data_IF_283052016919
#
_entry.id   IF_283052016919
#
_cell.length_a   1.000
_cell.length_b   1.000
_cell.length_c   1.000
_cell.angle_alpha   90.00
_cell.angle_beta   90.00
_cell.angle_gamma   90.00
#
_symmetry.space_group_name_H-M   'P 1'
#
loop_
_entity.id
_entity.type
_entity.pdbx_description
1 polymer ?
#
# COMPACT_ATOMS: atom_id res chain seq x y z
N UNK A 1 31.92 -1.50 -0.83
CA UNK A 1 30.37 -1.32 0.00
C UNK A 1 29.93 0.03 -0.08
N UNK A 2 28.44 0.61 0.09
CA UNK A 2 28.09 1.41 0.22
C UNK A 2 28.43 2.23 0.98
N UNK A 3 28.44 3.85 0.81
CA UNK A 3 28.71 5.08 2.12
C UNK A 3 27.74 4.64 3.17
N UNK A 4 26.10 4.57 2.83
CA UNK A 4 25.51 4.87 3.38
C UNK A 4 25.04 3.78 5.13
N UNK A 5 25.70 2.24 4.24
CA UNK A 5 26.00 1.49 5.15
C UNK A 5 27.22 1.77 6.75
N UNK A 6 27.82 3.03 6.02
CA UNK A 6 29.01 3.75 7.14
C UNK A 6 28.42 4.20 7.61
N UNK A 7 27.79 5.24 7.36
CA UNK A 7 26.23 6.24 8.20
C UNK A 7 25.65 5.43 9.26
N UNK A 8 25.14 5.12 9.18
CA UNK A 8 24.13 4.03 9.84
C UNK A 8 24.96 3.16 11.14
N UNK A 9 26.09 2.75 10.72
CA UNK A 9 26.81 2.32 11.29
C UNK A 9 27.52 3.48 12.63
N UNK A 10 27.87 4.21 11.93
CA UNK A 10 28.65 5.42 12.80
C UNK A 10 27.27 5.92 13.42
N UNK A 11 26.32 5.87 12.97
CA UNK A 11 24.60 6.76 13.94
C UNK A 11 24.66 5.62 14.67
N UNK A 12 24.46 4.48 14.55
CA UNK A 12 24.45 3.60 15.84
C UNK A 12 25.25 3.62 16.68
N UNK A 13 26.76 3.86 16.89
CA UNK A 13 27.56 4.24 18.02
C UNK A 13 27.69 4.89 18.68
N UNK A 14 27.28 6.45 17.75
CA UNK A 14 26.89 7.53 18.19
C UNK A 14 26.09 7.61 19.51
N UNK A 15 24.26 6.73 18.95
CA UNK A 15 23.97 7.29 19.91
C UNK A 15 24.07 5.82 21.52
N UNK A 16 24.47 4.86 20.93
CA UNK A 16 25.15 3.94 22.10
C UNK A 16 26.49 5.14 23.01
N UNK A 17 25.91 5.88 22.83
CA UNK A 17 27.38 6.67 23.54
C UNK A 17 28.83 6.02 23.40
N UNK A 18 29.48 5.32 22.37
CA UNK A 18 29.78 4.28 22.32
C UNK A 18 31.55 5.25 21.62
N UNK A 19 31.59 6.78 21.82
CA UNK A 19 32.53 7.54 21.17
C UNK A 19 33.35 6.84 20.13
N UNK A 20 32.85 6.61 18.93
CA UNK A 20 33.68 6.23 17.52
C UNK A 20 34.38 7.51 17.37
N UNK A 21 35.79 6.81 16.33
CA UNK A 21 36.87 7.94 15.99
C UNK A 21 36.92 7.16 14.77
N UNK A 22 37.83 8.05 14.24
CA UNK A 22 38.05 7.83 12.86
C UNK A 22 39.07 6.27 12.14
N UNK A 23 39.85 5.89 13.42
CA UNK A 23 40.56 4.68 13.17
C UNK A 23 39.48 3.74 13.47
N UNK A 24 38.85 3.39 14.60
CA UNK A 24 37.60 2.54 14.85
C UNK A 24 37.11 2.29 13.48
N UNK A 25 36.51 3.54 12.87
CA UNK A 25 35.70 3.35 12.00
C UNK A 25 36.17 3.25 10.61
N UNK A 26 37.53 3.06 10.58
CA UNK A 26 38.19 2.36 9.61
C UNK A 26 38.82 1.47 9.26
N UNK A 27 39.03 0.79 10.52
CA UNK A 27 39.14 -0.62 11.14
C UNK A 27 37.76 -1.44 10.61
N UNK A 28 36.95 -0.90 11.42
CA UNK A 28 35.55 -1.65 10.94
C UNK A 28 35.23 -1.82 9.52
N UNK A 29 35.78 -0.85 8.47
CA UNK A 29 35.39 -0.98 7.27
C UNK A 29 36.21 -1.52 6.19
N UNK A 30 37.56 -1.76 6.32
CA UNK A 30 38.61 -1.61 6.41
C UNK A 30 38.84 -0.23 4.95
N UNK A 31 38.61 0.62 5.20
CA UNK A 31 38.84 2.13 4.99
C UNK A 31 39.91 3.18 5.43
N UNK A 32 40.33 3.86 4.48
CA UNK A 32 41.72 4.97 4.90
C UNK A 32 41.05 5.36 5.88
N UNK A 33 41.65 6.24 6.56
CA UNK A 33 41.35 7.48 7.62
C UNK A 33 40.82 8.32 7.20
N UNK A 34 41.48 9.01 5.82
CA UNK A 34 40.70 10.00 5.37
C UNK A 34 39.06 9.72 4.61
N UNK A 35 38.96 8.59 4.24
CA UNK A 35 37.33 7.89 4.30
C UNK A 35 36.75 8.16 5.50
N UNK A 36 37.14 7.39 6.36
CA UNK A 36 36.50 7.87 7.62
C UNK A 36 35.70 8.81 8.16
N UNK A 37 36.87 9.97 8.00
CA UNK A 37 37.03 11.18 7.95
C UNK A 37 35.41 11.75 7.40
N UNK A 38 35.85 11.55 6.24
CA UNK A 38 34.78 11.70 5.45
C UNK A 38 33.43 11.77 5.53
N UNK A 39 33.11 10.12 5.90
CA UNK A 39 32.01 9.66 6.65
C UNK A 39 31.43 10.55 7.75
N UNK A 40 32.00 10.98 8.65
CA UNK A 40 32.09 11.58 9.51
C UNK A 40 31.49 13.03 9.35
N UNK A 41 32.12 13.89 8.56
CA UNK A 41 32.12 15.36 7.82
C UNK A 41 30.47 15.03 6.78
N UNK A 42 30.11 13.62 6.10
CA UNK A 42 28.84 13.73 5.83
C UNK A 42 27.85 13.81 6.39
N UNK A 43 28.30 13.15 7.61
CA UNK A 43 26.95 13.02 8.96
C UNK A 43 26.52 14.39 9.51
N UNK A 44 27.69 15.08 9.63
CA UNK A 44 27.71 16.59 10.36
C UNK A 44 27.41 17.42 9.36
N UNK A 45 27.29 17.46 8.50
CA UNK A 45 27.38 19.02 6.78
C UNK A 45 26.69 18.71 6.04
N UNK A 46 25.93 17.16 5.87
CA UNK A 46 25.64 17.00 4.90
C UNK A 46 23.70 16.25 5.59
N UNK A 47 23.48 15.74 6.66
CA UNK A 47 22.58 15.14 7.20
C UNK A 47 22.04 15.54 8.32
N UNK A 48 22.91 17.27 8.90
CA UNK A 48 22.80 17.80 10.10
C UNK A 48 22.47 17.46 11.29
N UNK A 49 23.87 16.19 11.37
CA UNK A 49 23.88 15.47 12.61
C UNK A 49 24.64 16.48 13.57
N UNK A 50 23.93 16.46 15.07
CA UNK A 50 24.91 17.52 15.69
C UNK A 50 26.18 16.50 16.17
N UNK A 51 26.97 16.56 15.58
CA UNK A 51 28.33 15.76 16.46
C UNK A 51 29.37 16.52 16.58
N UNK A 52 29.77 16.17 17.84
CA UNK A 52 31.70 16.86 17.97
C UNK A 52 32.34 15.81 18.36
N UNK A 53 33.32 16.52 18.64
CA UNK A 53 34.67 15.17 19.10
C UNK A 53 35.03 15.28 20.59
N UNK A 54 34.40 14.44 21.44
CA UNK A 54 34.89 14.37 22.59
C UNK A 54 36.75 14.18 22.99
N UNK A 55 37.17 15.37 23.67
CA UNK A 55 38.64 14.80 23.67
C UNK A 55 39.24 13.96 24.81
N UNK A 56 38.05 14.14 25.53
CA UNK A 56 38.23 12.68 27.07
C UNK A 56 37.92 11.21 26.79
N UNK A 57 37.19 11.39 25.85
CA UNK A 57 37.01 9.62 25.33
C UNK A 57 37.43 9.66 23.92
N UNK A 58 38.45 10.73 23.40
CA UNK A 58 39.26 10.45 21.98
C UNK A 58 38.35 10.15 20.82
N UNK A 59 37.13 10.11 20.71
CA UNK A 59 35.97 9.90 19.70
C UNK A 59 34.53 10.83 19.81
N UNK A 60 33.98 10.46 18.97
CA UNK A 60 32.77 11.56 18.37
C UNK A 60 31.35 11.04 19.32
N UNK A 61 30.79 11.87 19.20
CA UNK A 61 29.01 11.65 19.79
C UNK A 61 28.25 13.14 19.38
N UNK A 62 27.03 12.46 19.53
CA UNK A 62 25.82 13.60 19.73
C UNK A 62 26.40 14.19 20.60
N UNK A 63 25.67 15.67 20.00
CA UNK A 63 25.55 16.64 21.65
C UNK A 63 24.03 16.93 22.03
N UNK A 64 23.25 16.15 21.23
CA UNK A 64 21.55 16.09 21.62
C UNK A 64 21.62 14.75 21.22
N UNK A 65 20.86 14.17 23.03
CA UNK A 65 20.36 12.77 22.88
C UNK A 65 19.50 12.45 22.22
N UNK A 66 18.73 12.81 22.01
CA UNK A 66 17.31 12.85 21.40
C UNK A 66 17.69 12.68 19.81
N UNK A 67 18.97 13.04 19.20
CA UNK A 67 19.02 13.41 17.98
C UNK A 67 19.49 11.68 17.53
N UNK A 68 18.55 11.53 16.19
CA UNK A 68 18.45 9.98 15.62
C UNK A 68 18.69 10.46 13.87
N UNK A 69 19.03 9.91 13.16
CA UNK A 69 19.28 9.68 11.53
C UNK A 69 17.86 9.44 11.25
N UNK A 70 17.00 10.04 10.10
CA UNK A 70 16.08 8.66 9.43
C UNK A 70 16.37 7.88 8.85
N UNK A 71 17.26 6.70 9.67
CA UNK A 71 16.87 5.51 9.62
C UNK A 71 15.72 4.88 8.43
N UNK A 72 15.28 5.19 7.59
CA UNK A 72 14.50 4.70 6.84
C UNK A 72 14.93 3.08 6.32
N UNK A 73 14.72 2.14 6.82
CA UNK A 73 14.88 1.23 6.42
C UNK A 73 13.73 0.28 6.00
N UNK A 74 13.96 0.34 4.37
CA UNK A 74 12.46 -0.34 4.16
C UNK A 74 13.15 -1.65 3.52
N UNK A 75 12.78 -2.73 3.60
CA UNK A 75 12.70 -4.01 3.11
C UNK A 75 12.94 -4.03 1.64
N UNK A 76 13.23 -5.06 0.66
CA UNK A 76 13.12 -5.09 -0.68
C UNK A 76 11.94 -5.13 -0.82
N UNK A 77 10.62 -5.65 -0.02
CA UNK A 77 9.34 -5.50 -0.48
C UNK A 77 8.86 -4.27 -0.25
N UNK A 78 9.55 -3.66 0.80
CA UNK A 78 8.98 -2.40 0.79
C UNK A 78 8.87 -1.72 -0.27
N UNK A 79 10.50 -1.39 -0.83
CA UNK A 79 11.02 -0.82 -1.71
C UNK A 79 9.96 -1.02 -3.12
N UNK A 80 9.86 -2.59 -3.10
CA UNK A 80 9.48 -2.93 -4.44
C UNK A 80 7.91 -2.06 -4.09
N UNK A 81 6.91 -2.46 -3.06
CA UNK A 81 5.86 -1.94 -3.01
C UNK A 81 5.66 -0.15 -3.59
N UNK A 82 6.58 0.72 -3.07
CA UNK A 82 6.43 2.36 -3.39
C UNK A 82 7.09 2.32 -5.03
N UNK A 83 8.15 1.59 -5.34
CA UNK A 83 7.78 1.73 -7.38
C UNK A 83 7.12 1.05 -7.66
N UNK A 84 6.15 0.24 -7.08
CA UNK A 84 4.51 -0.15 -8.05
C UNK A 84 3.84 0.90 -7.29
N UNK A 85 3.71 1.34 -6.26
CA UNK A 85 2.89 2.91 -6.72
C UNK A 85 3.00 4.24 -7.06
N UNK A 86 4.45 4.34 -7.57
CA UNK A 86 5.30 5.27 -8.19
C UNK A 86 4.47 4.94 -9.42
N UNK A 87 4.70 3.65 -10.22
CA UNK A 87 4.36 3.40 -11.71
C UNK A 87 2.84 3.42 -12.00
N UNK A 88 1.79 2.85 -10.52
CA UNK A 88 0.40 3.32 -10.64
C UNK A 88 0.17 4.41 -10.85
N UNK A 89 0.63 5.78 -9.69
CA UNK A 89 -0.04 7.10 -9.66
C UNK A 89 0.12 7.93 -10.81
N UNK A 90 1.54 7.27 -11.47
CA UNK A 90 2.22 8.14 -12.54
C UNK A 90 1.26 7.91 -13.95
N UNK A 91 0.23 6.62 -13.62
CA UNK A 91 -0.80 6.15 -14.67
C UNK A 91 -1.69 6.97 -14.47
N UNK A 92 -2.40 7.47 -13.86
CA UNK A 92 -3.74 7.99 -13.12
C UNK A 92 -3.71 9.56 -13.89
N UNK A 93 -2.80 10.16 -13.97
CA UNK A 93 -3.03 11.29 -15.38
C UNK A 93 -2.94 12.49 -13.78
N UNK A 94 -3.18 12.73 -12.88
CA UNK A 94 -3.88 13.56 -11.72
C UNK A 94 -2.41 14.11 -11.30
N UNK A 95 -2.30 15.50 -11.59
CA UNK A 95 -1.03 16.32 -10.72
C UNK A 95 -0.79 16.56 -9.49
N UNK A 96 -1.82 16.08 -8.51
CA UNK A 96 -1.78 15.39 -7.15
C UNK A 96 -1.08 14.23 -7.27
N UNK A 97 -1.68 12.69 -7.80
CA UNK A 97 -1.29 11.77 -8.01
C UNK A 97 0.72 11.42 -8.65
N UNK A 98 0.66 12.94 -9.54
CA UNK A 98 2.24 13.01 -10.36
C UNK A 98 3.30 13.33 -9.13
N UNK A 99 2.73 14.15 -8.03
CA UNK A 99 3.43 14.38 -7.26
C UNK A 99 3.70 13.23 -6.15
N UNK A 100 2.80 12.63 -5.25
CA UNK A 100 2.84 11.33 -4.74
C UNK A 100 3.86 10.60 -5.42
N UNK A 101 3.78 10.10 -7.01
CA UNK A 101 4.38 9.27 -7.52
C UNK A 101 5.96 8.94 -7.77
N UNK A 102 6.43 10.84 -7.96
CA UNK A 102 7.47 11.22 -7.59
C UNK A 102 8.24 11.09 -5.79
N UNK A 103 7.61 11.27 -5.15
CA UNK A 103 7.89 10.88 -3.76
C UNK A 103 8.19 9.13 -3.41
N UNK A 104 6.69 8.40 -3.86
CA UNK A 104 7.46 6.67 -3.39
C UNK A 104 8.76 6.60 -4.47
N UNK A 105 8.89 6.72 -5.38
CA UNK A 105 10.15 6.78 -6.35
C UNK A 105 11.27 7.23 -5.35
N UNK A 106 11.52 8.50 -5.17
CA UNK A 106 12.46 8.98 -4.30
C UNK A 106 12.71 8.15 -3.11
N UNK A 107 10.91 7.34 -2.16
CA UNK A 107 11.66 6.71 -0.93
C UNK A 107 12.21 5.23 -1.66
N UNK A 108 11.50 4.66 -2.29
CA UNK A 108 12.22 3.36 -2.64
C UNK A 108 13.44 3.43 -3.73
N UNK A 109 14.20 5.06 -4.20
CA UNK A 109 15.25 4.56 -4.94
C UNK A 109 16.06 4.70 -3.64
N UNK A 110 15.68 5.16 -2.33
CA UNK A 110 16.82 5.31 -1.64
C UNK A 110 18.22 3.81 -1.30
N UNK A 111 17.60 2.76 -1.43
CA UNK A 111 18.01 1.64 -1.17
C UNK A 111 18.48 0.70 -2.24
N UNK A 112 18.18 1.23 -3.01
CA UNK A 112 18.94 0.36 -4.67
C UNK A 112 20.55 -0.03 -4.77
N UNK A 113 20.70 -0.11 -4.07
CA UNK A 113 21.94 -1.58 -4.40
C UNK A 113 22.00 -2.73 -3.40
N UNK A 114 21.30 -4.02 -3.97
CA UNK A 114 21.74 -5.79 -3.66
C UNK A 114 21.04 -6.57 -2.68
N UNK A 115 20.76 -6.75 -3.07
CA UNK A 115 19.65 -8.53 -3.13
C UNK A 115 20.14 -8.88 -4.49
N UNK A 116 20.92 -9.50 -4.86
CA UNK A 116 20.71 -11.11 -5.90
C UNK A 116 20.30 -12.04 -4.87
N UNK A 117 18.99 -12.21 -5.75
CA UNK A 117 17.89 -13.65 -5.48
C UNK A 117 16.48 -13.55 -6.03
N UNK A 118 16.33 -13.95 -7.23
CA UNK A 118 14.97 -14.39 -7.50
C UNK A 118 13.89 -13.19 -8.00
N UNK A 119 14.25 -13.62 -9.40
CA UNK A 119 12.56 -14.09 -10.50
C UNK A 119 11.16 -13.57 -9.36
N UNK A 120 10.56 -13.11 -10.60
CA UNK A 120 9.21 -13.03 -10.60
C UNK A 120 8.14 -11.45 -9.61
N UNK A 121 8.67 -10.91 -11.39
CA UNK A 121 7.87 -9.42 -11.09
C UNK A 121 6.08 -10.18 -11.91
N UNK A 122 5.94 -11.26 -12.05
CA UNK A 122 4.54 -11.75 -11.79
C UNK A 122 3.22 -11.89 -10.89
N UNK A 123 3.74 -11.99 -9.49
CA UNK A 123 3.21 -11.94 -8.85
C UNK A 123 2.12 -10.24 -7.80
N UNK A 124 2.90 -9.25 -8.59
CA UNK A 124 2.43 -8.01 -7.81
C UNK A 124 1.39 -7.29 -8.82
N UNK A 125 1.43 -7.97 -9.88
CA UNK A 125 0.34 -7.23 -10.70
C UNK A 125 -1.43 -7.23 -10.57
N UNK A 126 -1.40 -8.34 -10.09
CA UNK A 126 -2.85 -8.85 -9.82
C UNK A 126 -3.45 -8.53 -8.60
N UNK A 127 -2.33 -7.89 -7.36
CA UNK A 127 -2.78 -7.04 -6.40
C UNK A 127 -3.61 -6.36 -6.37
N UNK A 128 -4.86 -5.70 -5.90
CA UNK A 128 -5.52 -4.40 -6.33
C UNK A 128 -4.81 -3.56 -5.12
N UNK A 129 -4.35 -2.59 -5.69
CA UNK A 129 -3.73 -1.22 -4.57
C UNK A 129 -5.14 -1.04 -3.67
N UNK A 130 -5.17 -1.55 -2.36
CA UNK A 130 -5.63 -0.46 -1.58
C UNK A 130 -5.51 0.84 -1.75
N UNK A 131 -6.35 1.37 -2.21
CA UNK A 131 -6.93 2.90 -2.57
C UNK A 131 -6.98 3.03 -0.60
N UNK A 132 -6.16 3.63 0.05
CA UNK A 132 -6.75 4.00 1.14
C UNK A 132 -7.05 5.59 1.12
N UNK A 133 -8.52 5.47 0.75
CA UNK A 133 -9.43 7.07 1.33
C UNK A 133 -9.61 7.55 2.48
N UNK A 134 -8.44 8.65 2.59
CA UNK A 134 -8.17 9.30 3.78
C UNK A 134 -9.62 9.67 4.17
N UNK A 135 -10.23 9.34 4.45
CA UNK A 135 -11.64 9.97 5.28
C UNK A 135 -11.67 8.44 6.75
N UNK A 136 -11.53 9.14 7.94
CA UNK A 136 -11.97 8.36 8.85
C UNK A 136 -13.19 7.25 9.02
N UNK A 137 -14.15 7.93 8.81
CA UNK A 137 -15.73 7.36 8.43
C UNK A 137 -15.56 5.75 7.58
N UNK A 138 -14.87 6.16 6.21
CA UNK A 138 -14.51 4.75 5.03
C UNK A 138 -13.36 3.88 6.11
N UNK A 139 -12.47 4.18 6.51
CA UNK A 139 -11.63 3.54 7.28
C UNK A 139 -12.47 2.65 8.40
N UNK A 140 -13.40 2.58 8.96
CA UNK A 140 -13.65 1.98 10.11
C UNK A 140 -14.67 1.00 9.52
N UNK A 141 -15.51 0.85 8.69
CA UNK A 141 -15.84 0.38 7.18
C UNK A 141 -15.30 -0.70 6.95
N UNK A 142 -14.03 0.02 6.14
CA UNK A 142 -13.66 -0.89 5.39
C UNK A 142 -12.86 -2.40 6.38
N UNK A 143 -12.26 -1.33 7.61
CA UNK A 143 -11.88 -2.78 8.94
C UNK A 143 -12.78 -3.50 8.51
N UNK A 144 -14.15 -3.34 9.14
CA UNK A 144 -15.76 -4.33 9.52
C UNK A 144 -15.37 -5.37 8.48
N UNK A 145 -15.50 -4.83 7.09
CA UNK A 145 -15.88 -5.49 6.11
C UNK A 145 -14.83 -6.38 5.82
N UNK A 146 -13.22 -5.91 5.50
CA UNK A 146 -12.36 -6.75 5.85
C UNK A 146 -12.44 -8.14 6.92
N UNK A 147 -12.58 -7.43 7.86
CA UNK A 147 -12.76 -8.78 8.87
C UNK A 147 -13.92 -9.63 8.74
N UNK A 148 -14.87 -9.21 8.29
CA UNK A 148 -16.16 -10.00 7.80
C UNK A 148 -16.13 -10.78 6.69
N UNK A 149 -15.64 -10.65 5.57
CA UNK A 149 -14.94 -11.56 4.55
C UNK A 149 -13.74 -12.37 5.25
N UNK A 150 -12.88 -11.86 6.09
CA UNK A 150 -11.73 -12.78 6.28
C UNK A 150 -12.04 -13.90 7.29
N UNK A 151 -13.15 -13.45 7.88
CA UNK A 151 -13.89 -14.48 9.12
C UNK A 151 -15.00 -15.31 8.55
N UNK A 152 -15.95 -15.20 7.18
CA UNK A 152 -17.02 -15.19 6.90
C UNK A 152 -18.04 -15.35 7.11
N UNK A 153 -18.10 -13.98 7.63
CA UNK A 153 -19.05 -13.30 8.71
C UNK A 153 -19.76 -12.82 8.40
N UNK A 154 -21.46 -12.83 8.32
CA UNK A 154 -22.33 -12.01 7.55
C UNK A 154 -22.75 -10.32 8.31
N UNK A 155 -23.22 -9.68 6.95
CA UNK A 155 -22.94 -8.06 8.11
C UNK A 155 -24.63 -7.84 7.97
N UNK A 156 -24.76 -6.64 9.06
CA UNK A 156 -26.04 -5.96 8.38
C UNK A 156 -25.49 -4.28 8.10
N UNK A 157 -25.42 -3.97 6.63
CA UNK A 157 -25.66 -3.00 6.50
C UNK A 157 -26.71 -2.45 6.08
N UNK A 158 -26.58 -0.93 6.46
CA UNK A 158 -27.63 0.40 5.83
C UNK A 158 -26.98 1.18 4.20
N UNK A 159 -27.88 0.56 3.53
CA UNK A 159 -27.43 1.25 2.37
C UNK A 159 -27.89 2.15 1.59
N UNK A 160 -27.75 3.58 1.19
CA UNK A 160 -28.31 4.91 0.67
C UNK A 160 -28.78 4.38 -0.82
N UNK A 161 -30.02 4.04 -1.44
CA UNK A 161 -30.65 4.05 -2.98
C UNK A 161 -31.35 5.16 -3.03
N UNK A 162 -31.20 5.67 -4.16
CA UNK A 162 -31.74 6.80 -4.22
C UNK A 162 -32.77 7.81 -3.13
N UNK A 163 -31.78 7.79 -2.10
CA UNK A 163 -32.52 9.08 -0.74
C UNK A 163 -32.94 8.19 0.25
N UNK A 164 -33.27 6.84 0.09
CA UNK A 164 -33.86 6.11 1.19
C UNK A 164 -32.74 5.24 1.70
N UNK A 165 -32.85 4.82 2.80
CA UNK A 165 -31.97 3.81 3.72
C UNK A 165 -32.48 2.41 3.73
N UNK A 166 -31.95 2.16 2.86
CA UNK A 166 -32.36 0.24 2.55
C UNK A 166 -31.63 -0.56 3.41
N UNK A 167 -32.12 -1.36 4.72
CA UNK A 167 -31.44 -1.97 5.34
C UNK A 167 -31.08 -3.95 4.58
N UNK A 168 -30.05 -4.15 4.44
CA UNK A 168 -29.59 -5.40 4.44
C UNK A 168 -29.21 -6.18 5.56
N UNK A 169 -29.95 -7.22 6.00
CA UNK A 169 -30.07 -7.61 7.43
C UNK A 169 -28.92 -9.01 7.06
N UNK A 170 -29.22 -10.26 6.22
CA UNK A 170 -28.17 -11.18 6.06
C UNK A 170 -27.31 -10.83 4.56
N UNK A 171 -26.56 -10.01 5.08
CA UNK A 171 -25.42 -9.79 3.71
C UNK A 171 -23.66 -10.13 3.67
N UNK A 172 -23.81 -11.33 2.52
CA UNK A 172 -22.41 -12.48 2.97
C UNK A 172 -21.57 -11.18 1.98
N UNK A 173 -20.39 -10.50 2.58
CA UNK A 173 -19.50 -9.95 1.85
C UNK A 173 -18.78 -10.99 0.89
N UNK A 174 -17.94 -10.39 0.20
CA UNK A 174 -17.69 -11.62 -0.56
C UNK A 174 -16.14 -11.24 -1.25
N UNK A 175 -15.71 -10.10 -1.44
CA UNK A 175 -14.81 -9.37 -1.78
C UNK A 175 -14.75 -7.89 -1.81
N UNK A 176 -13.43 -7.03 -1.62
CA UNK A 176 -13.18 -5.47 -1.34
C UNK A 176 -12.91 -5.50 -2.50
N UNK A 177 -13.34 -4.38 -3.45
CA UNK A 177 -11.95 -3.89 -4.73
C UNK A 177 -12.15 -2.58 -4.66
N UNK A 178 -11.09 -1.75 -5.09
CA UNK A 178 -11.15 -0.76 -6.41
C UNK A 178 -11.66 -0.29 -7.49
N UNK A 179 -12.84 0.40 -7.84
CA UNK A 179 -13.31 0.66 -9.09
C UNK A 179 -13.23 2.28 -9.23
N UNK A 180 -12.85 2.26 -10.37
CA UNK A 180 -12.90 4.30 -10.99
C UNK A 180 -12.42 4.71 -9.77
N UNK A 181 -11.53 4.69 -8.79
CA UNK A 181 -11.01 5.71 -7.56
C UNK A 181 -12.04 5.34 -6.49
N UNK A 182 -12.97 5.02 -6.24
CA UNK A 182 -14.11 4.41 -5.20
C UNK A 182 -13.69 2.67 -4.90
N UNK A 183 -14.17 2.56 -3.44
CA UNK A 183 -14.07 1.15 -2.96
C UNK A 183 -15.32 0.65 -3.07
N UNK A 184 -15.16 -0.46 -3.89
CA UNK A 184 -16.81 -1.17 -4.31
C UNK A 184 -16.63 -2.37 -3.35
N UNK A 185 -17.79 -3.03 -2.59
CA UNK A 185 -18.39 -3.74 -1.87
C UNK A 185 -19.05 -5.13 -2.99
N UNK A 186 -18.58 -5.90 -3.59
CA UNK A 186 -19.20 -7.73 -3.71
C UNK A 186 -19.79 -8.47 -2.78
N UNK A 187 -20.48 -8.40 -2.98
CA UNK A 187 -21.50 -9.78 -1.91
C UNK A 187 -22.65 -10.14 -2.13
N UNK A 188 -23.59 -11.28 -1.38
CA UNK A 188 -24.30 -11.53 -1.50
C UNK A 188 -25.98 -11.03 -0.70
N UNK A 189 -26.86 -11.21 -1.09
CA UNK A 189 -28.09 -10.63 -0.71
C UNK A 189 -28.90 -11.77 -0.20
N UNK A 190 -28.81 -12.26 0.70
CA UNK A 190 -29.57 -13.37 1.24
C UNK A 190 -30.93 -13.35 1.23
N UNK A 191 -31.86 -12.10 0.93
CA UNK A 191 -33.62 -11.33 1.11
C UNK A 191 -33.59 -11.54 -0.62
N UNK A 192 -33.13 -10.68 -1.25
CA UNK A 192 -33.10 -11.24 -2.84
C UNK A 192 -32.69 -12.37 -3.54
N UNK A 193 -31.69 -13.09 -3.19
CA UNK A 193 -31.59 -14.36 -3.57
C UNK A 193 -30.31 -13.91 -4.88
N UNK A 194 -30.01 -12.56 -4.66
CA UNK A 194 -28.45 -11.88 -5.55
C UNK A 194 -27.34 -11.56 -5.14
N UNK A 195 -26.60 -11.85 -6.04
CA UNK A 195 -25.02 -10.71 -5.75
C UNK A 195 -25.16 -9.74 -6.39
N UNK A 196 -24.85 -8.57 -5.20
CA UNK A 196 -25.33 -7.39 -5.81
C UNK A 196 -23.89 -6.54 -5.70
N UNK A 197 -23.58 -5.81 -6.14
CA UNK A 197 -22.11 -4.75 -6.66
C UNK A 197 -22.72 -3.45 -5.58
N UNK A 198 -22.23 -2.57 -4.75
CA UNK A 198 -21.95 -1.38 -4.06
C UNK A 198 -20.77 -0.72 -4.05
N UNK A 199 -21.01 0.52 -4.09
CA UNK A 199 -20.30 1.52 -3.98
C UNK A 199 -19.72 1.72 -2.06
N UNK A 200 -19.20 1.58 -1.68
CA UNK A 200 -18.69 2.27 0.01
C UNK A 200 -19.13 3.24 0.33
N UNK A 201 -19.02 4.15 -0.67
CA UNK A 201 -19.71 5.39 -0.07
C UNK A 201 -21.17 5.20 0.19
N UNK A 202 -22.07 4.77 -0.69
CA UNK A 202 -23.62 4.15 -0.54
C UNK A 202 -23.72 3.89 0.64
N UNK A 203 -23.36 3.06 1.74
CA UNK A 203 -22.81 2.06 2.62
C UNK A 203 -23.14 3.38 3.62
N UNK A 204 -24.09 3.19 4.28
CA UNK A 204 -24.18 4.24 5.61
C UNK A 204 -23.73 3.96 6.69
N UNK A 205 -23.79 2.47 7.05
CA UNK A 205 -23.52 2.18 8.26
C UNK A 205 -22.91 0.31 8.05
N UNK A 206 -22.49 0.12 8.99
CA UNK A 206 -22.05 -1.80 8.90
C UNK A 206 -22.08 -2.40 10.25
N UNK A 207 -22.79 -3.55 10.88
CA UNK A 207 -22.31 -4.46 11.51
C UNK A 207 -22.26 -5.52 11.53
N UNK A 208 -21.62 -6.55 12.02
CA UNK A 208 -21.30 -7.80 11.99
C UNK A 208 -22.35 -8.74 12.93
N UNK A 209 -22.74 -9.36 11.69
CA UNK A 209 -24.13 -10.76 12.22
C UNK A 209 -23.28 -12.25 12.50
N UNK A 210 -22.85 -12.55 13.96
CA UNK A 210 -22.29 -13.42 14.36
C UNK A 210 -22.67 -14.65 13.44
N UNK A 211 -23.22 -15.11 12.21
CA UNK A 211 -23.83 -15.62 11.26
C UNK A 211 -22.50 -15.85 10.80
N UNK A 212 -22.41 -17.29 9.87
CA UNK A 212 -21.28 -17.53 9.22
C UNK A 212 -22.21 -17.87 7.73
N UNK A 213 -21.14 -17.68 6.51
CA UNK A 213 -21.42 -18.07 5.29
C UNK A 213 -20.50 -18.90 4.55
N UNK A 214 -20.74 -19.79 3.51
CA UNK A 214 -19.98 -20.25 2.92
C UNK A 214 -20.14 -19.54 1.17
N UNK A 215 -18.53 -19.35 0.97
CA UNK A 215 -18.54 -19.02 -0.63
C UNK A 215 -18.85 -19.94 -1.68
N UNK A 216 -18.76 -21.07 -1.63
CA UNK A 216 -18.57 -22.38 -2.75
C UNK A 216 -20.54 -22.45 -3.07
N UNK A 217 -21.78 -22.01 -2.25
CA UNK A 217 -22.82 -22.33 -2.31
C UNK A 217 -23.29 -21.18 -3.28
N UNK A 218 -22.63 -19.66 -2.67
CA UNK A 218 -23.07 -18.31 -3.33
C UNK A 218 -22.73 -17.90 -4.73
N UNK A 219 -21.64 -19.11 -5.41
CA UNK A 219 -21.38 -18.74 -6.82
C UNK A 219 -22.35 -19.42 -7.77
N UNK A 220 -22.97 -20.78 -7.05
CA UNK A 220 -23.54 -21.23 -7.13
C UNK A 220 -25.56 -21.37 -8.29
N UNK A 221 -26.07 -19.88 -7.31
CA UNK A 221 -27.11 -19.70 -7.15
C UNK A 221 -27.48 -18.15 -7.92
N UNK A 222 -26.27 -17.28 -7.90
CA UNK A 222 -26.26 -15.76 -8.34
C UNK A 222 -26.33 -15.88 -9.98
N UNK A 223 -27.86 -15.37 -10.21
CA UNK A 223 -27.51 -14.45 -11.41
C UNK A 223 -26.71 -13.04 -11.16
N UNK A 224 -25.88 -12.64 -11.86
CA UNK A 224 -25.00 -11.55 -12.08
C UNK A 224 -26.08 -10.51 -13.03
N UNK A 225 -26.51 -9.54 -12.20
CA UNK A 225 -27.34 -8.55 -13.11
C UNK A 225 -25.96 -7.59 -12.76
N UNK A 226 -25.41 -6.66 -13.97
CA UNK A 226 -24.63 -5.67 -14.35
C UNK A 226 -25.85 -4.57 -14.12
N UNK A 227 -25.76 -3.59 -13.35
CA UNK A 227 -26.47 -2.54 -12.99
C UNK A 227 -26.17 -1.57 -14.17
N UNK A 228 -26.37 -1.73 -14.99
CA UNK A 228 -26.45 -0.83 -16.20
C UNK A 228 -27.04 0.31 -16.10
N UNK A 229 -26.00 1.44 -16.28
CA UNK A 229 -26.22 2.76 -16.96
C UNK A 229 -25.17 3.17 -18.05
N UNK A 230 -25.45 2.59 -18.62
CA UNK A 230 -24.45 2.97 -20.05
C UNK A 230 -23.23 3.01 -20.30
N UNK A 231 -22.78 2.13 -21.70
CA UNK A 231 -21.40 1.67 -22.12
C UNK A 231 -20.88 2.48 -23.34
N UNK A 232 -19.95 2.63 -23.77
CA UNK A 232 -19.03 1.58 -24.18
C UNK A 232 -17.69 1.42 -24.22
N UNK A 233 -17.22 0.19 -24.09
CA UNK A 233 -16.09 -0.78 -24.74
C UNK A 233 -14.87 0.16 -25.09
N UNK A 234 -13.59 -0.62 -24.72
CA UNK A 234 -12.62 -0.77 -25.92
C UNK A 234 -11.48 -1.87 -25.37
N UNK A 235 -12.30 -3.18 -25.64
CA UNK A 235 -11.02 -4.93 -25.41
C UNK A 235 -11.40 -4.70 -27.09
N UNK A 236 -10.08 -4.43 -27.68
CA UNK A 236 -9.54 -4.55 -29.16
C UNK A 236 -9.23 -6.34 -29.59
N UNK A 237 -11.07 -6.98 -29.59
CA UNK A 237 -10.59 -8.02 -30.72
C UNK A 237 -10.59 -8.61 -31.92
N UNK A 238 -9.84 -8.56 -32.88
CA UNK A 238 -9.98 -8.33 -34.29
C UNK A 238 -11.11 -8.92 -34.80
N UNK A 239 -11.78 -8.16 -35.92
CA UNK A 239 -12.77 -8.24 -36.72
C UNK A 239 -13.15 -10.08 -37.13
N UNK A 240 -14.45 -10.45 -36.89
CA UNK A 240 -15.29 -11.17 -37.48
C UNK A 240 -16.53 -11.44 -37.91
N UNK A 241 -16.90 -11.19 -39.04
CA UNK A 241 -18.13 -10.53 -39.81
C UNK A 241 -19.17 -11.07 -39.28
N UNK A 242 -19.95 -9.88 -38.17
CA UNK A 242 -21.32 -10.86 -38.20
C UNK A 242 -22.48 -10.30 -39.37
N UNK A 243 -22.83 -11.56 -39.97
CA UNK A 243 -24.27 -11.42 -40.50
C UNK A 243 -25.50 -10.86 -39.77
N UNK A 244 -26.26 -10.72 -39.91
CA UNK A 244 -27.59 -9.83 -39.33
C UNK A 244 -28.40 -11.03 -39.15
N UNK A 245 -28.91 -10.85 -37.88
CA UNK A 245 -30.61 -10.76 -37.84
C UNK A 245 -31.38 -11.14 -36.45
N UNK A 246 -32.44 -10.08 -36.11
CA UNK A 246 -33.46 -10.40 -35.47
C UNK A 246 -33.64 -11.04 -34.57
N UNK A 247 -33.91 -10.02 -33.50
CA UNK A 247 -35.34 -10.42 -32.81
C UNK A 247 -35.89 -11.67 -32.13
N UNK A 248 -36.51 -11.50 -30.80
CA UNK A 248 -37.81 -11.72 -30.91
C UNK A 248 -37.31 -12.18 -28.79
N UNK A 249 -38.78 -11.36 -28.50
CA UNK A 249 -39.34 -11.08 -27.52
C UNK A 249 -40.29 -12.76 -26.99
N UNK A 250 -39.67 -13.38 -25.62
CA UNK A 250 -40.66 -13.55 -24.94
C UNK A 250 -40.57 -13.40 -23.46
#
# INVERSE_FOLDING_TARGET
MSNWHRVIWIDGRLRAEAYPNCQAIAEAFNISLRQAARDVEYLRDSLGAPVEYCRKNKGYHYTEATFALPAMLLTASQARNLSYLSYRYEKTGDPEALGLAELFQKLAAGELRKSEGAEETCGLLDKPIPVHTVQAIETEKFQLLARAIRLQIKVRLDVMEEGEIRRLEHFAPMQLFPYDSENCLLGFDEAAGMIRLMFLRTVANVSLRGERYAISPLMGAGEVVPVAEEEPYCIRKPPVRLGVLKSLKL
#
